data_IF_379408833059
#
_entry.id   IF_379408833059
#
_cell.length_a   1.000
_cell.length_b   1.000
_cell.length_c   1.000
_cell.angle_alpha   90.00
_cell.angle_beta   90.00
_cell.angle_gamma   90.00
#
_symmetry.space_group_name_H-M   'P 1'
#
loop_
_entity.id
_entity.type
_entity.pdbx_description
1 polymer ?
#
# COMPACT_ATOMS: atom_id res chain seq x y z
N UNK A 1 15.23 -1.16 -11.03
CA UNK A 1 15.97 -0.13 -10.72
C UNK A 1 15.87 -0.12 -8.86
N UNK A 2 15.28 0.86 -8.22
CA UNK A 2 15.00 0.97 -6.77
C UNK A 2 15.59 -0.54 -5.81
N UNK A 3 14.73 -1.33 -6.22
CA UNK A 3 14.99 -2.79 -5.68
C UNK A 3 15.84 -3.70 -6.16
N UNK A 4 17.61 -2.95 -7.37
CA UNK A 4 18.27 -3.55 -7.57
C UNK A 4 19.48 -2.84 -6.56
N UNK A 5 19.70 -1.76 -6.41
CA UNK A 5 20.57 -0.73 -5.45
C UNK A 5 21.11 -1.23 -4.02
N UNK A 6 21.79 -1.54 -3.95
CA UNK A 6 22.24 -1.74 -2.58
C UNK A 6 22.78 -0.60 -1.68
N UNK A 7 22.25 0.43 -1.04
CA UNK A 7 22.71 1.78 -0.65
C UNK A 7 23.95 1.53 0.58
N UNK A 8 24.99 2.07 0.58
CA UNK A 8 25.61 2.06 2.12
C UNK A 8 24.78 1.92 3.47
N UNK A 9 25.35 0.71 4.31
CA UNK A 9 25.05 0.07 5.02
C UNK A 9 25.59 1.00 6.39
N UNK A 10 24.20 1.39 7.12
CA UNK A 10 24.99 2.48 8.46
C UNK A 10 23.04 2.69 8.76
N UNK A 11 23.47 3.95 9.44
CA UNK A 11 22.69 4.40 10.46
C UNK A 11 22.85 5.72 9.77
N UNK A 12 21.53 5.97 9.06
CA UNK A 12 21.75 7.62 8.89
C UNK A 12 20.54 7.97 9.72
N UNK A 13 21.28 9.23 9.80
CA UNK A 13 20.44 10.28 10.98
C UNK A 13 19.55 11.41 10.37
N UNK A 14 18.65 11.72 11.13
CA UNK A 14 17.85 13.12 10.41
C UNK A 14 17.61 12.94 9.12
N UNK A 15 17.05 12.06 8.20
CA UNK A 15 16.69 12.12 7.16
C UNK A 15 15.39 12.29 6.74
N UNK A 16 15.29 12.82 5.47
CA UNK A 16 13.94 12.90 4.96
C UNK A 16 14.11 11.94 3.33
N UNK A 17 12.64 11.48 2.48
CA UNK A 17 12.71 11.13 1.52
C UNK A 17 13.69 11.78 0.41
N UNK A 18 13.62 13.34 0.46
CA UNK A 18 14.53 13.80 -0.36
C UNK A 18 16.09 13.46 -0.51
N UNK A 19 16.39 13.52 1.10
CA UNK A 19 17.62 12.97 1.23
C UNK A 19 18.27 11.31 0.84
N UNK A 20 17.30 10.91 0.67
CA UNK A 20 17.60 9.16 0.24
C UNK A 20 17.59 9.37 -1.13
N UNK A 21 16.83 9.98 -1.78
CA UNK A 21 16.77 9.72 -3.26
C UNK A 21 18.04 10.59 -3.82
N UNK A 22 17.94 11.95 -3.50
CA UNK A 22 18.96 12.65 -3.81
C UNK A 22 20.87 11.70 -3.83
N UNK A 23 20.98 10.83 -2.55
CA UNK A 23 21.78 10.54 -2.00
C UNK A 23 22.00 9.43 -2.71
N UNK A 24 20.70 8.61 -3.35
CA UNK A 24 21.52 7.15 -3.62
C UNK A 24 20.01 6.38 -4.86
N UNK A 25 19.11 7.25 -5.39
CA UNK A 25 18.73 7.34 -6.59
C UNK A 25 19.76 7.42 -7.78
N UNK A 26 19.58 5.99 -8.47
CA UNK A 26 20.06 5.85 -9.49
C UNK A 26 20.08 6.61 -10.90
N UNK A 27 18.67 7.54 -11.19
CA UNK A 27 18.32 8.02 -12.35
C UNK A 27 17.31 8.78 -11.88
N UNK A 28 17.48 10.31 -12.68
CA UNK A 28 16.44 11.13 -12.45
C UNK A 28 15.21 10.83 -13.37
N UNK A 29 15.04 9.78 -13.68
CA UNK A 29 13.76 9.56 -14.35
C UNK A 29 12.80 9.16 -13.05
N UNK A 30 13.23 9.10 -11.76
CA UNK A 30 12.61 8.51 -10.69
C UNK A 30 12.16 9.83 -10.39
N UNK A 31 10.98 10.40 -10.17
CA UNK A 31 10.25 11.05 -9.18
C UNK A 31 10.23 10.67 -7.52
N UNK A 32 9.50 11.71 -6.47
CA UNK A 32 9.37 10.99 -5.14
C UNK A 32 8.46 12.59 -4.87
N UNK A 33 8.03 12.32 -3.66
CA UNK A 33 7.38 12.77 -2.97
C UNK A 33 8.23 14.23 -2.37
N UNK A 34 7.85 15.25 -2.42
CA UNK A 34 8.47 16.56 -1.43
C UNK A 34 8.18 16.55 -0.22
N UNK A 35 8.68 17.28 0.57
CA UNK A 35 8.39 18.03 1.39
C UNK A 35 7.95 16.60 2.80
N UNK A 36 8.41 15.77 2.78
CA UNK A 36 8.25 14.71 3.42
C UNK A 36 8.95 15.10 5.14
N UNK A 37 8.29 14.26 6.03
CA UNK A 37 8.74 14.33 6.70
C UNK A 37 10.42 14.11 7.47
N UNK A 38 11.23 14.59 8.32
CA UNK A 38 12.22 14.22 8.75
C UNK A 38 12.14 12.92 10.00
N UNK A 39 12.41 11.92 9.99
CA UNK A 39 12.77 10.76 10.80
C UNK A 39 14.61 10.89 11.60
N UNK A 40 14.49 10.95 12.98
CA UNK A 40 15.61 10.62 13.75
C UNK A 40 16.74 9.82 12.99
N UNK A 41 16.58 8.94 12.77
CA UNK A 41 17.56 7.73 11.97
C UNK A 41 16.45 6.34 11.19
N UNK A 42 17.56 6.08 10.44
CA UNK A 42 17.16 4.81 9.42
C UNK A 42 18.26 3.89 9.34
N UNK A 43 17.94 3.05 10.07
CA UNK A 43 18.90 1.75 9.91
C UNK A 43 19.23 0.95 9.10
N UNK A 44 20.04 1.01 7.49
CA UNK A 44 20.27 0.41 6.44
C UNK A 44 21.13 -1.24 6.95
N UNK A 45 20.49 -2.24 7.00
CA UNK A 45 21.72 -3.47 6.65
C UNK A 45 22.53 -3.88 5.54
N UNK A 46 23.20 -4.49 6.13
CA UNK A 46 24.42 -5.17 4.43
C UNK A 46 22.77 -6.08 3.76
N UNK A 47 22.79 -6.00 2.63
CA UNK A 47 22.12 -6.74 1.49
C UNK A 47 20.71 -6.12 1.50
N UNK A 48 20.30 -5.06 1.90
CA UNK A 48 19.35 -3.80 1.96
C UNK A 48 19.23 -3.33 0.78
N UNK A 49 17.97 -3.31 -0.27
CA UNK A 49 17.72 -2.60 -1.11
C UNK A 49 17.27 -0.87 -1.07
N UNK A 50 17.73 -0.13 -1.84
CA UNK A 50 17.32 0.97 -1.40
C UNK A 50 15.81 1.48 -1.77
N UNK A 51 14.55 0.44 -2.13
CA UNK A 51 13.06 0.02 -1.90
C UNK A 51 13.05 -0.26 -0.35
N UNK A 52 13.70 -1.36 0.47
CA UNK A 52 13.82 -1.54 1.54
C UNK A 52 13.96 -0.50 2.20
N UNK A 53 15.14 0.43 2.46
CA UNK A 53 15.70 1.48 3.02
C UNK A 53 14.25 2.94 2.86
N UNK A 54 14.07 3.30 1.90
CA UNK A 54 12.57 3.78 1.61
C UNK A 54 11.16 3.44 2.47
N UNK A 55 11.51 1.83 2.11
CA UNK A 55 10.38 1.41 3.25
C UNK A 55 10.59 1.36 4.58
N UNK A 56 11.53 1.47 4.93
CA UNK A 56 11.68 1.60 6.71
C UNK A 56 11.60 2.84 6.81
N UNK A 57 12.32 4.08 6.17
CA UNK A 57 11.35 5.37 6.23
C UNK A 57 10.37 5.77 6.45
N UNK A 58 9.40 4.92 5.31
CA UNK A 58 8.19 5.69 5.06
C UNK A 58 7.41 4.53 6.43
N UNK A 59 7.76 3.30 6.71
CA UNK A 59 6.96 3.00 7.87
C UNK A 59 7.37 3.72 9.24
N UNK A 60 8.76 4.33 9.75
CA UNK A 60 9.02 5.72 10.71
C UNK A 60 8.19 6.98 10.37
N UNK A 61 8.18 7.33 9.29
CA UNK A 61 7.59 8.74 8.91
C UNK A 61 6.09 9.06 9.19
N UNK A 62 5.60 7.50 8.56
CA UNK A 62 3.93 7.81 8.38
C UNK A 62 3.44 6.37 8.65
N UNK A 63 3.95 5.28 9.47
CA UNK A 63 3.28 4.37 9.46
C UNK A 63 2.50 2.99 8.66
N UNK A 64 3.14 3.22 7.39
CA UNK A 64 2.53 2.81 6.60
C UNK A 64 3.76 2.32 4.98
N UNK A 65 3.54 1.63 4.41
CA UNK A 65 4.61 1.18 3.18
C UNK A 65 4.30 2.47 2.22
N UNK A 66 5.78 2.38 1.41
CA UNK A 66 6.16 3.10 0.28
C UNK A 66 5.40 2.31 -0.97
N UNK A 67 5.04 3.22 -1.86
CA UNK A 67 4.38 3.07 -2.98
C UNK A 67 5.04 3.87 -4.22
N UNK A 68 4.49 3.23 -5.14
CA UNK A 68 4.80 3.63 -6.88
C UNK A 68 3.67 4.26 -7.01
N UNK A 69 3.33 5.81 -7.68
CA UNK A 69 2.20 5.97 -8.15
C UNK A 69 2.33 5.84 -9.84
N UNK A 70 1.85 6.02 -10.45
CA UNK A 70 1.60 5.48 -11.90
C UNK A 70 2.89 6.04 -12.74
N UNK A 71 3.23 7.29 -12.43
CA UNK A 71 3.72 8.23 -13.34
C UNK A 71 5.50 7.78 -12.91
N UNK A 72 6.16 6.97 -11.92
CA UNK A 72 7.28 6.55 -11.39
C UNK A 72 7.67 7.48 -10.61
N UNK A 73 6.66 8.01 -9.81
CA UNK A 73 6.84 8.62 -8.43
C UNK A 73 6.62 7.76 -7.52
N UNK A 74 7.78 8.07 -6.67
CA UNK A 74 7.92 7.06 -5.24
C UNK A 74 7.33 8.27 -4.60
N UNK A 75 6.15 7.51 -3.37
CA UNK A 75 5.53 8.18 -2.36
C UNK A 75 5.34 7.30 -0.93
N UNK A 76 5.41 8.56 -0.12
CA UNK A 76 5.32 7.37 1.19
C UNK A 76 4.70 8.10 2.47
N UNK A 77 3.66 9.49 1.83
CA UNK A 77 3.00 9.88 2.65
C UNK A 77 1.90 9.15 1.62
N UNK A 78 0.49 9.49 1.92
CA UNK A 78 -1.04 8.91 1.83
C UNK A 78 -1.28 10.57 0.83
N UNK A 79 -0.83 10.61 -0.09
CA UNK A 79 -1.22 11.55 -1.05
C UNK A 79 -2.93 10.58 -1.76
N UNK A 80 -4.08 11.06 -1.18
CA UNK A 80 -5.46 10.85 -2.06
C UNK A 80 -5.45 11.83 -3.01
N UNK A 81 -6.16 11.47 -4.44
CA UNK A 81 -5.92 12.17 -5.13
C UNK A 81 -8.49 11.96 -5.15
N UNK A 82 -8.77 12.36 -5.54
CA UNK A 82 -10.17 12.30 -5.58
C UNK A 82 -10.85 12.37 -7.13
N UNK A 83 -11.03 11.50 -7.96
CA UNK A 83 -11.01 11.39 -9.11
C UNK A 83 -12.67 10.86 -9.94
N UNK A 84 -13.07 12.18 -10.41
CA UNK A 84 -14.56 11.92 -10.97
C UNK A 84 -14.58 11.25 -12.40
N UNK A 85 -15.17 9.74 -12.13
CA UNK A 85 -15.67 8.74 -13.26
C UNK A 85 -17.52 8.64 -13.11
N UNK A 86 -18.30 10.21 -12.80
CA UNK A 86 -19.30 9.90 -13.00
C UNK A 86 -19.66 10.74 -14.51
N UNK A 87 -19.11 11.25 -15.00
CA UNK A 87 -18.98 11.62 -16.85
C UNK A 87 -19.20 10.52 -17.41
N UNK A 88 -18.47 8.84 -17.06
CA UNK A 88 -18.26 7.96 -18.33
C UNK A 88 -19.16 7.45 -18.05
N UNK A 89 -19.41 6.32 -19.62
CA UNK A 89 -20.31 5.47 -19.50
C UNK A 89 -19.95 4.41 -18.29
N UNK A 90 -20.89 3.91 -17.33
CA UNK A 90 -20.85 2.75 -16.69
C UNK A 90 -21.69 1.49 -17.32
N UNK A 91 -20.05 0.18 -17.80
CA UNK A 91 -20.75 -0.74 -17.86
C UNK A 91 -21.27 -1.71 -17.11
N UNK A 92 -20.37 -1.69 -15.77
CA UNK A 92 -20.80 -2.81 -14.85
C UNK A 92 -20.50 -2.25 -13.49
N UNK A 93 -21.37 -2.50 -12.59
CA UNK A 93 -21.71 -1.98 -11.00
C UNK A 93 -21.77 -3.07 -10.21
N UNK A 94 -21.32 -3.86 -9.13
CA UNK A 94 -21.39 -5.09 -8.40
C UNK A 94 -20.53 -4.45 -7.02
N UNK A 95 -20.88 -5.67 -5.93
CA UNK A 95 -20.73 -5.76 -4.77
C UNK A 95 -20.02 -6.96 -4.83
N UNK A 96 -18.43 -7.73 -4.48
CA UNK A 96 -18.45 -8.87 -4.02
C UNK A 96 -17.76 -8.89 -2.73
N UNK A 97 -18.34 -10.55 -2.06
CA UNK A 97 -18.23 -10.55 -0.28
C UNK A 97 -17.07 -11.62 -0.66
N UNK A 98 -16.08 -11.88 -0.25
CA UNK A 98 -14.67 -12.66 -0.06
C UNK A 98 -13.96 -12.55 1.28
N UNK A 99 -14.80 -13.86 1.79
CA UNK A 99 -13.63 -14.31 3.02
C UNK A 99 -12.65 -14.99 3.33
N UNK A 100 -12.32 -15.25 2.12
CA UNK A 100 -10.96 -16.63 1.78
C UNK A 100 -10.03 -16.33 2.68
N UNK A 101 -9.48 -14.93 2.52
CA UNK A 101 -8.43 -14.11 2.46
C UNK A 101 -7.97 -13.69 4.16
N UNK A 102 -9.57 -13.31 4.49
CA UNK A 102 -10.01 -12.97 5.78
C UNK A 102 -8.96 -13.87 7.35
N UNK A 103 -8.22 -12.94 8.20
CA UNK A 103 -7.59 -13.46 8.85
C UNK A 103 -7.94 -13.05 10.94
N UNK A 104 -8.54 -13.80 11.23
CA UNK A 104 -8.58 -13.58 12.96
C UNK A 104 -7.75 -13.18 13.59
N UNK A 105 -6.74 -13.87 13.44
CA UNK A 105 -5.60 -13.28 14.75
C UNK A 105 -4.29 -13.55 13.57
N UNK A 106 -2.95 -12.85 13.63
CA UNK A 106 -2.13 -12.36 13.20
C UNK A 106 -0.84 -12.92 14.62
N UNK A 107 -0.02 -13.60 14.28
CA UNK A 107 1.31 -13.92 15.00
C UNK A 107 2.73 -13.32 14.24
N UNK A 108 3.62 -12.59 14.72
CA UNK A 108 5.02 -11.84 14.36
C UNK A 108 6.43 -12.16 15.23
N UNK A 109 7.17 -12.96 15.01
CA UNK A 109 8.22 -13.14 15.80
C UNK A 109 8.84 -11.55 15.88
N UNK A 110 9.77 -11.89 17.27
CA UNK A 110 10.47 -10.80 17.86
C UNK A 110 11.84 -11.09 17.13
N UNK A 111 12.62 -10.17 17.99
CA UNK A 111 14.30 -10.31 17.61
C UNK A 111 14.99 -11.73 17.94
N UNK A 112 14.26 -11.99 19.05
CA UNK A 112 14.88 -13.09 19.43
C UNK A 112 14.47 -14.71 19.18
N UNK A 113 13.05 -14.35 17.89
CA UNK A 113 12.64 -15.79 17.37
C UNK A 113 11.58 -16.34 17.71
N UNK A 114 10.91 -15.81 18.77
CA UNK A 114 9.55 -15.94 19.44
C UNK A 114 8.19 -15.20 19.10
N UNK A 115 7.14 -15.90 18.96
CA UNK A 115 5.86 -15.24 18.19
C UNK A 115 5.85 -14.18 19.45
N UNK A 116 6.35 -13.26 19.86
CA UNK A 116 5.39 -12.02 21.06
C UNK A 116 4.61 -11.45 20.76
N UNK A 117 4.62 -10.99 19.50
CA UNK A 117 3.42 -10.56 18.92
C UNK A 117 2.27 -10.78 18.19
N UNK A 118 1.57 -10.52 18.45
CA UNK A 118 -0.11 -11.16 18.21
C UNK A 118 -0.43 -9.49 17.77
N UNK A 119 -2.05 -9.87 16.34
CA UNK A 119 -3.04 -8.74 16.65
C UNK A 119 -4.05 -9.90 15.92
N UNK A 120 -5.59 -9.30 16.45
CA UNK A 120 -6.67 -9.96 16.36
C UNK A 120 -7.77 -8.63 15.29
N UNK A 121 -8.13 -9.38 14.34
CA UNK A 121 -9.42 -8.46 13.75
C UNK A 121 -10.44 -8.65 14.25
N UNK A 122 -11.27 -7.46 14.34
CA UNK A 122 -12.34 -6.99 14.84
C UNK A 122 -13.86 -7.72 13.87
N UNK A 123 -13.21 -7.43 12.82
CA UNK A 123 -14.06 -8.03 11.68
C UNK A 123 -14.65 -9.53 11.33
N UNK A 124 -13.70 -10.26 11.87
CA UNK A 124 -13.81 -11.72 11.29
C UNK A 124 -14.98 -12.30 12.38
N UNK A 125 -14.99 -11.60 13.35
CA UNK A 125 -15.67 -12.48 14.32
C UNK A 125 -17.36 -12.54 13.88
N UNK A 126 -17.89 -11.54 13.57
CA UNK A 126 -19.44 -11.44 13.24
C UNK A 126 -19.55 -12.86 11.72
N UNK A 127 -18.65 -13.04 11.25
CA UNK A 127 -18.62 -14.59 10.07
C UNK A 127 -17.70 -15.73 10.75
N UNK A 128 -17.94 -15.85 11.94
CA UNK A 128 -17.49 -17.32 12.78
C UNK A 128 -15.70 -17.32 11.83
N UNK A 129 -14.62 -16.41 11.26
CA UNK A 129 -13.85 -16.62 10.99
C UNK A 129 -12.63 -16.92 12.60
N UNK A 130 -11.75 -18.26 12.17
CA UNK A 130 -10.90 -18.24 13.10
C UNK A 130 -9.44 -19.07 12.43
N UNK A 131 -9.04 -18.30 11.34
CA UNK A 131 -7.77 -18.50 10.49
C UNK A 131 -7.21 -17.71 11.03
N UNK A 132 -5.72 -17.85 11.52
CA UNK A 132 -5.07 -17.54 12.46
C UNK A 132 -3.24 -17.55 11.18
N UNK A 133 -2.66 -16.63 11.06
CA UNK A 133 -1.35 -16.70 10.61
C UNK A 133 -0.42 -16.13 11.12
N UNK A 134 1.02 -16.96 11.10
CA UNK A 134 2.31 -16.99 11.56
C UNK A 134 3.33 -16.51 10.61
N UNK A 135 4.11 -15.01 10.98
CA UNK A 135 4.67 -14.23 10.38
C UNK A 135 6.09 -14.49 10.84
N UNK A 136 7.28 -14.44 9.86
CA UNK A 136 8.60 -13.99 10.30
C UNK A 136 8.55 -12.72 10.45
N UNK A 137 9.39 -12.05 11.46
CA UNK A 137 9.94 -10.89 11.34
C UNK A 137 10.28 -9.78 9.83
N UNK A 138 9.95 -9.42 9.87
CA UNK A 138 9.53 -8.14 8.58
C UNK A 138 10.46 -7.04 8.89
N UNK A 139 11.94 -7.16 8.29
CA UNK A 139 12.72 -5.82 8.42
C UNK A 139 12.21 -4.51 7.89
N UNK A 140 11.43 -4.20 7.51
CA UNK A 140 10.05 -3.04 7.06
C UNK A 140 9.90 -2.42 8.98
N UNK A 141 9.98 -3.61 9.17
CA UNK A 141 8.86 -2.99 10.58
C UNK A 141 9.19 -3.70 12.29
N UNK A 142 10.75 -3.78 12.19
CA UNK A 142 11.69 -3.76 13.33
C UNK A 142 11.51 -3.09 14.16
N UNK A 143 11.02 -1.48 13.92
CA UNK A 143 11.06 -0.40 14.90
C UNK A 143 9.26 0.35 15.08
N UNK A 144 8.21 -0.45 14.10
CA UNK A 144 6.83 -0.36 14.58
C UNK A 144 6.23 -2.09 14.07
N UNK A 145 6.79 -2.82 15.10
CA UNK A 145 5.15 -4.28 14.52
C UNK A 145 4.44 -3.96 14.83
N UNK A 146 3.71 -3.48 15.68
CA UNK A 146 2.24 -3.08 15.61
C UNK A 146 1.48 -2.84 14.38
N UNK A 147 2.45 -1.55 13.98
CA UNK A 147 1.82 -1.46 12.63
C UNK A 147 1.48 -2.36 11.33
N UNK A 148 2.68 -3.39 11.56
CA UNK A 148 3.03 -4.32 10.63
C UNK A 148 2.43 -5.04 10.45
N UNK A 149 1.64 -5.60 12.09
CA UNK A 149 0.65 -6.59 12.20
C UNK A 149 -0.80 -6.09 11.88
N UNK A 150 -1.19 -4.84 12.00
CA UNK A 150 -2.17 -3.97 11.50
C UNK A 150 -2.38 -3.62 10.06
N UNK A 151 -1.03 -3.81 9.52
CA UNK A 151 -1.32 -3.52 8.00
C UNK A 151 -1.27 -4.65 7.04
N UNK A 152 -0.91 -5.87 7.79
CA UNK A 152 -0.92 -7.76 7.43
C UNK A 152 -2.67 -7.73 7.54
N UNK A 153 -2.90 -7.63 8.47
CA UNK A 153 -4.75 -7.73 8.58
C UNK A 153 -5.92 -6.74 7.68
N UNK A 154 -5.22 -5.45 7.91
CA UNK A 154 -5.63 -5.01 7.13
C UNK A 154 -5.91 -5.10 5.86
N UNK A 155 -4.34 -5.84 4.63
CA UNK A 155 -3.82 -6.37 3.16
C UNK A 155 -4.94 -7.61 3.29
N UNK A 156 -5.45 -8.54 4.27
CA UNK A 156 -6.13 -9.44 4.12
C UNK A 156 -7.51 -9.34 4.17
N UNK A 157 -7.74 -8.29 5.39
CA UNK A 157 -9.32 -7.74 4.77
C UNK A 157 -9.61 -6.79 3.07
N UNK A 158 -9.15 -6.23 2.74
CA UNK A 158 -9.53 -5.41 1.14
C UNK A 158 -10.01 -6.22 1.09
N UNK A 159 -10.44 -7.26 0.51
CA UNK A 159 -11.43 -8.38 -0.43
C UNK A 159 -12.26 -8.45 0.17
N UNK A 160 -12.65 -8.06 1.40
CA UNK A 160 -13.57 -8.89 2.00
C UNK A 160 -14.94 -8.09 1.75
N UNK A 161 -15.12 -6.86 1.49
CA UNK A 161 -16.14 -6.44 0.41
C UNK A 161 -15.84 -5.35 -0.09
N UNK A 162 -15.52 -5.45 -1.70
CA UNK A 162 -15.12 -4.81 -2.49
C UNK A 162 -16.59 -4.45 -3.07
N UNK A 163 -16.19 -3.24 -3.66
CA UNK A 163 -17.51 -2.73 -4.57
C UNK A 163 -16.41 -2.77 -5.76
N UNK A 164 -17.53 -3.14 -7.46
CA UNK A 164 -16.19 -2.87 -8.14
C UNK A 164 -17.11 -2.23 -9.17
N UNK A 165 -16.57 -1.55 -10.16
CA UNK A 165 -17.17 -0.52 -11.28
C UNK A 165 -16.59 -0.86 -12.71
N UNK A 166 -17.24 -1.03 -13.16
CA UNK A 166 -16.58 -0.75 -15.08
C UNK A 166 -16.75 0.29 -15.81
N UNK A 167 -16.30 0.97 -16.36
CA UNK A 167 -16.86 2.67 -17.27
C UNK A 167 -15.97 2.36 -18.24
N UNK A 168 -16.15 2.60 -19.53
CA UNK A 168 -15.47 2.97 -20.87
C UNK A 168 -14.49 4.35 -20.62
N UNK A 169 -12.92 3.99 -20.66
CA UNK A 169 -12.16 5.17 -20.86
C UNK A 169 -11.02 4.94 -19.35
N UNK A 170 -10.35 5.49 -19.05
CA UNK A 170 -9.54 5.93 -17.89
C UNK A 170 -9.38 7.47 -17.58
N UNK A 171 -9.70 7.80 -16.42
CA UNK A 171 -9.65 9.52 -16.05
C UNK A 171 -8.24 9.47 -15.14
N UNK A 172 -7.42 8.36 -14.99
CA UNK A 172 -6.24 9.21 -14.70
C UNK A 172 -6.41 8.75 -13.15
N UNK A 173 -6.94 8.08 -12.71
CA UNK A 173 -7.09 7.44 -11.17
C UNK A 173 -5.93 6.40 -10.92
N UNK A 174 -5.65 6.37 -9.74
CA UNK A 174 -4.62 5.29 -9.22
C UNK A 174 -4.87 4.78 -8.44
N UNK A 175 -4.45 3.66 -7.74
CA UNK A 175 -4.38 2.75 -6.35
C UNK A 175 -4.42 3.84 -5.13
N UNK A 176 -5.16 3.31 -4.49
CA UNK A 176 -5.63 4.64 -3.48
C UNK A 176 -6.22 5.92 -3.38
N UNK A 177 -6.57 6.49 -4.88
CA UNK A 177 -7.60 7.49 -4.98
C UNK A 177 -8.54 7.37 -4.79
N UNK A 178 -9.62 7.96 -4.25
CA UNK A 178 -10.75 7.98 -4.40
C UNK A 178 -11.64 8.65 -5.61
N UNK A 179 -12.55 7.47 -5.69
CA UNK A 179 -13.63 7.96 -6.70
C UNK A 179 -14.84 8.69 -6.70
N UNK A 180 -15.23 9.46 -7.59
CA UNK A 180 -16.23 10.29 -7.25
C UNK A 180 -17.40 9.54 -8.66
N UNK A 181 -18.17 8.81 -7.77
CA UNK A 181 -19.26 8.30 -8.97
C UNK A 181 -20.60 8.60 -8.20
N UNK A 182 -21.25 9.93 -8.25
CA UNK A 182 -22.67 9.42 -7.24
C UNK A 182 -23.77 8.45 -7.76
N UNK A 183 -24.69 8.02 -6.97
CA UNK A 183 -25.26 6.59 -7.40
C UNK A 183 -25.03 5.80 -7.41
N UNK A 184 -23.73 5.52 -6.75
CA UNK A 184 -22.91 4.00 -7.01
C UNK A 184 -22.28 3.58 -5.40
N UNK A 185 -22.09 2.62 -5.29
CA UNK A 185 -21.62 2.47 -3.89
C UNK A 185 -20.20 2.90 -3.80
N UNK A 186 -19.72 2.64 -5.08
CA UNK A 186 -17.68 3.42 -4.68
C UNK A 186 -17.47 4.57 -4.35
N UNK A 187 -19.06 5.09 -4.01
CA UNK A 187 -18.56 6.70 -4.19
C UNK A 187 -18.06 7.58 -2.89
N UNK A 188 -17.27 7.88 -2.82
CA UNK A 188 -15.86 8.16 -1.94
C UNK A 188 -14.82 7.28 -1.18
N UNK A 189 -15.49 5.99 -1.87
CA UNK A 189 -14.76 4.25 -1.57
C UNK A 189 -13.01 5.08 -2.47
N UNK A 190 -12.18 4.29 -1.57
CA UNK A 190 -10.51 4.21 -2.22
C UNK A 190 -10.26 2.95 -3.28
N UNK A 191 -9.63 3.34 -4.18
CA UNK A 191 -9.58 2.08 -5.33
C UNK A 191 -8.49 1.07 -4.59
N UNK A 192 -8.70 0.19 -4.37
CA UNK A 192 -7.79 -0.91 -4.20
C UNK A 192 -7.22 -2.14 -4.89
N UNK A 193 -7.87 -1.78 -6.43
CA UNK A 193 -7.09 -2.72 -7.18
C UNK A 193 -7.79 -2.04 -8.65
N UNK A 194 -6.87 -1.78 -9.88
CA UNK A 194 -7.37 -1.39 -10.77
C UNK A 194 -7.23 -2.49 -12.23
N UNK A 195 -7.34 -2.42 -13.34
CA UNK A 195 -7.06 -3.17 -14.51
C UNK A 195 -7.69 -2.28 -15.66
N UNK A 196 -7.18 -2.05 -16.01
CA UNK A 196 -7.32 -1.16 -17.71
C UNK A 196 -7.19 -2.55 -19.01
N UNK A 197 -8.01 -2.51 -19.49
CA UNK A 197 -8.02 -3.55 -20.63
C UNK A 197 -8.24 -2.61 -22.23
N UNK A 198 -7.54 -2.64 -22.98
CA UNK A 198 -7.52 -1.74 -24.04
C UNK A 198 -7.42 -2.96 -25.39
N UNK A 199 -8.84 -2.85 -25.87
CA UNK A 199 -8.95 -3.29 -27.45
C UNK A 199 -9.32 -1.98 -28.26
N UNK A 200 -9.92 -3.13 -29.24
CA UNK A 200 -10.30 -2.81 -31.21
C UNK A 200 -11.81 -1.82 -30.19
N UNK A 201 -12.15 -2.21 -29.71
CA UNK A 201 -13.55 -1.39 -29.31
C UNK A 201 -13.31 -0.39 -27.85
N UNK A 202 -12.37 0.20 -27.58
CA UNK A 202 -11.38 1.54 -26.93
C UNK A 202 -10.82 0.76 -25.38
N UNK A 203 -10.80 1.88 -24.49
CA UNK A 203 -10.45 1.52 -23.44
C UNK A 203 -11.60 1.09 -22.34
N UNK A 204 -11.44 0.09 -21.37
CA UNK A 204 -12.04 -0.05 -20.45
C UNK A 204 -11.51 -0.04 -19.06
N UNK A 205 -11.83 0.84 -18.22
CA UNK A 205 -11.07 0.38 -16.71
C UNK A 205 -11.95 0.20 -15.62
N UNK A 206 -11.66 -1.30 -14.98
CA UNK A 206 -11.99 -1.93 -13.94
C UNK A 206 -11.92 -1.72 -12.20
N UNK A 207 -12.54 -0.66 -11.52
CA UNK A 207 -11.78 -0.42 -10.13
C UNK A 207 -12.92 -1.60 -9.50
N UNK A 208 -11.96 -1.90 -8.46
CA UNK A 208 -12.04 -2.32 -7.10
C UNK A 208 -12.38 -1.05 -6.16
N UNK A 209 -13.12 -1.04 -5.41
CA UNK A 209 -12.93 -0.03 -4.22
C UNK A 209 -13.49 -0.17 -2.76
N UNK A 210 -13.03 -0.17 -2.00
CA UNK A 210 -13.25 -0.47 -0.47
C UNK A 210 -13.46 0.91 0.08
#
# INVERSE_FOLDING_TARGET
>A
MLGQNEPEPGVWSKVSLTDIMKSYSPSSEITYESGTNTVNYVNIKEKSTLWEAIGVYAVKAYGRRAYIRGDRQVNVSLSILSVNIGTQRIIEYGKQLDTRTMLSKIYMKNVDGEYGYSYSSGKTIPHGITREKYYGLDKQWLNNVDAGLKDRIEFAEREYLVEHITYEGYCGEDITDKIICKGYGVNGKRVSRMEITVNSKGTQTKLLCE
#
